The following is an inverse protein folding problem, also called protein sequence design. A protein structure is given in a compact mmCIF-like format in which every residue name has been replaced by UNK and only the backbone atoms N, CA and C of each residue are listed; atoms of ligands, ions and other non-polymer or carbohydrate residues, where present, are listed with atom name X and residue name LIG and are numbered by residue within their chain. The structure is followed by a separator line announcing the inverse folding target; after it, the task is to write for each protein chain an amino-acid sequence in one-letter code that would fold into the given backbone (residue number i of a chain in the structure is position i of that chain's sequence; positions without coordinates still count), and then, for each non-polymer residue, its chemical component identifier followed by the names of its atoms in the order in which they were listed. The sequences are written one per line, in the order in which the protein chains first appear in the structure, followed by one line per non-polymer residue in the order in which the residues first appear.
data_IF_366416839018
#
_entry.id   IF_366416839018
#
_cell.length_a   1.000
_cell.length_b   1.000
_cell.length_c   1.000
_cell.angle_alpha   90.00
_cell.angle_beta   90.00
_cell.angle_gamma   90.00
#
_symmetry.space_group_name_H-M   'P 1'
#
loop_
_entity.id
_entity.type
_entity.pdbx_description
1 polymer ?
#
# COMPACT_ATOMS: atom_id res chain seq x y z
N UNK A 1 -9.17 3.19 -18.36
CA UNK A 1 -9.29 4.40 -17.06
C UNK A 1 -8.04 5.91 -17.65
N UNK A 2 -7.07 5.33 -17.89
CA UNK A 2 -6.27 6.57 -18.91
C UNK A 2 -6.04 7.38 -17.71
N UNK A 3 -5.91 7.77 -16.53
CA UNK A 3 -5.66 8.71 -15.26
C UNK A 3 -3.97 8.75 -14.83
N UNK A 4 -3.87 9.99 -15.22
CA UNK A 4 -2.89 10.71 -14.57
C UNK A 4 -2.28 10.50 -13.44
N UNK A 5 -1.08 9.95 -12.96
CA UNK A 5 -0.58 10.56 -11.62
C UNK A 5 -1.00 11.54 -11.15
N UNK A 6 -1.20 12.62 -11.77
CA UNK A 6 -1.55 14.11 -11.45
C UNK A 6 -3.34 14.02 -10.88
N UNK A 7 -4.09 13.11 -11.79
CA UNK A 7 -5.38 13.44 -11.71
C UNK A 7 -5.93 12.55 -10.40
N UNK A 8 -5.02 11.01 -9.87
CA UNK A 8 -4.99 11.04 -8.37
C UNK A 8 -4.78 11.28 -7.80
N UNK A 9 -3.57 12.23 -7.32
CA UNK A 9 -3.10 13.53 -6.75
C UNK A 9 -4.65 14.68 -5.85
N UNK A 10 -5.08 15.25 -7.07
CA UNK A 10 -5.74 15.78 -7.19
C UNK A 10 -7.05 15.40 -6.72
N UNK A 11 -7.31 13.84 -6.91
CA UNK A 11 -8.70 13.16 -6.44
C UNK A 11 -8.81 13.05 -4.43
N UNK A 12 -7.40 12.88 -4.40
CA UNK A 12 -6.86 12.87 -3.08
C UNK A 12 -7.39 14.08 -1.81
N UNK A 13 -6.73 15.21 -2.65
CA UNK A 13 -6.87 16.88 -2.34
C UNK A 13 -8.22 16.89 -1.92
N UNK A 14 -8.95 16.46 -3.24
CA UNK A 14 -10.48 16.97 -2.64
C UNK A 14 -11.48 16.09 -2.42
N UNK A 15 -11.17 14.32 -2.07
CA UNK A 15 -11.74 13.78 -1.30
C UNK A 15 -12.11 13.52 -0.08
N UNK A 16 -10.51 13.48 0.22
CA UNK A 16 -10.10 13.12 1.59
C UNK A 16 -10.79 13.85 2.69
N UNK A 17 -10.70 15.57 2.59
CA UNK A 17 -11.38 16.20 3.23
C UNK A 17 -13.36 16.08 3.55
N UNK A 18 -13.57 15.82 2.06
CA UNK A 18 -14.85 15.57 2.15
C UNK A 18 -15.56 14.27 2.90
N UNK A 19 -14.88 13.21 2.61
CA UNK A 19 -15.03 11.90 2.92
C UNK A 19 -15.13 11.98 4.69
N UNK A 20 -13.99 12.67 5.15
CA UNK A 20 -13.61 12.52 6.76
C UNK A 20 -14.04 13.86 7.40
N UNK A 21 -14.80 14.68 7.11
CA UNK A 21 -15.63 15.74 7.08
C UNK A 21 -16.25 16.16 8.41
N UNK A 22 -17.13 14.76 8.34
CA UNK A 22 -18.22 14.35 9.59
C UNK A 22 -17.81 13.29 10.27
N UNK A 23 -16.93 12.89 11.71
CA UNK A 23 -16.99 11.65 12.46
C UNK A 23 -18.73 11.22 12.80
N UNK A 24 -19.24 10.18 12.62
CA UNK A 24 -20.30 9.82 12.89
C UNK A 24 -20.46 8.88 14.13
N UNK A 25 -18.61 9.09 14.73
CA UNK A 25 -18.70 8.22 16.02
C UNK A 25 -17.57 9.12 16.55
N UNK A 26 -17.47 9.78 17.98
CA UNK A 26 -15.93 10.15 18.87
C UNK A 26 -15.21 8.90 18.47
N UNK A 27 -13.45 9.49 18.66
CA UNK A 27 -12.74 7.91 18.52
C UNK A 27 -12.98 7.32 19.21
N UNK A 28 -13.29 7.50 20.75
CA UNK A 28 -13.32 6.21 21.77
C UNK A 28 -14.30 5.38 21.50
N UNK A 29 -15.45 5.88 20.51
CA UNK A 29 -16.75 5.07 20.28
C UNK A 29 -17.03 4.04 19.05
N UNK A 30 -15.22 4.47 18.37
CA UNK A 30 -14.80 4.13 16.78
C UNK A 30 -14.56 2.22 17.18
N UNK A 31 -14.22 1.60 17.86
CA UNK A 31 -14.59 0.05 18.33
C UNK A 31 -15.83 -0.69 18.17
N UNK A 32 -17.02 1.14 18.47
CA UNK A 32 -18.44 0.09 18.74
C UNK A 32 -19.44 0.54 16.86
N UNK A 33 -18.83 1.65 16.35
CA UNK A 33 -19.64 2.14 15.29
C UNK A 33 -18.61 2.44 14.43
N UNK A 34 -18.82 2.00 13.03
CA UNK A 34 -18.25 3.28 12.10
C UNK A 34 -17.38 4.21 12.39
N UNK A 35 -16.54 5.07 12.11
CA UNK A 35 -16.07 6.49 12.38
C UNK A 35 -16.79 6.99 11.31
N UNK A 36 -17.63 6.66 10.14
CA UNK A 36 -17.80 8.02 8.81
C UNK A 36 -18.44 6.67 8.29
N UNK A 37 -19.07 7.92 7.45
CA UNK A 37 -20.31 7.11 6.40
C UNK A 37 -19.21 7.01 5.07
N UNK A 38 -19.94 5.59 4.36
CA UNK A 38 -19.28 4.91 3.03
C UNK A 38 -20.16 6.20 2.04
N UNK A 39 -21.47 6.93 2.05
CA UNK A 39 -21.67 7.79 1.59
C UNK A 39 -20.50 8.67 0.01
N UNK A 40 -20.18 9.53 0.99
CA UNK A 40 -19.13 10.02 -0.05
C UNK A 40 -18.02 9.08 -1.02
N UNK A 41 -17.66 8.34 0.00
CA UNK A 41 -16.50 7.25 -1.32
C UNK A 41 -17.62 6.61 -2.23
N UNK A 42 -18.63 6.44 -1.93
CA UNK A 42 -19.77 5.37 -2.63
C UNK A 42 -19.86 6.18 -3.85
N UNK A 43 -20.40 7.35 -3.58
CA UNK A 43 -20.83 8.45 -4.57
C UNK A 43 -19.41 9.04 -5.33
N UNK A 44 -17.99 9.16 -4.89
CA UNK A 44 -16.81 9.12 -5.69
C UNK A 44 -16.50 8.16 -7.01
N UNK A 45 -16.75 6.63 -5.90
CA UNK A 45 -16.66 5.90 -6.47
C UNK A 45 -17.58 5.52 -7.85
N UNK A 46 -18.52 5.96 -7.55
CA UNK A 46 -19.45 5.69 -8.92
C UNK A 46 -19.32 6.49 -9.63
N UNK A 47 -18.99 7.71 -9.51
CA UNK A 47 -18.74 9.04 -10.55
C UNK A 47 -17.79 8.65 -11.27
N UNK A 48 -16.39 8.17 -10.66
CA UNK A 48 -15.11 7.55 -11.31
C UNK A 48 -14.98 6.37 -12.28
N UNK A 49 -15.83 5.80 -11.31
CA UNK A 49 -15.52 4.10 -12.32
C UNK A 49 -16.96 3.69 -12.67
N UNK A 50 -17.73 4.42 -12.75
CA UNK A 50 -19.55 4.05 -12.95
C UNK A 50 -19.56 2.28 -12.95
N UNK A 51 -19.75 2.03 -13.98
CA UNK A 51 -20.60 0.51 -14.15
C UNK A 51 -19.21 -0.84 -14.70
N UNK A 52 -18.12 0.26 -15.00
CA UNK A 52 -17.24 -1.00 -14.99
C UNK A 52 -16.94 -2.36 -14.70
N UNK A 53 -16.28 -3.45 -15.14
CA UNK A 53 -15.87 -4.36 -13.86
C UNK A 53 -14.77 -4.85 -14.19
N UNK A 54 -14.23 -6.02 -13.54
CA UNK A 54 -12.53 -6.09 -13.56
C UNK A 54 -12.41 -6.57 -14.27
N UNK A 55 -13.43 -7.31 -15.76
CA UNK A 55 -13.11 -7.88 -16.66
C UNK A 55 -12.86 -6.96 -18.09
N UNK A 56 -13.29 -5.32 -17.34
CA UNK A 56 -13.38 -3.84 -18.71
C UNK A 56 -11.79 -4.12 -19.39
N UNK A 57 -12.27 -3.81 -21.00
CA UNK A 57 -11.25 -3.92 -21.87
C UNK A 57 -10.42 -2.18 -21.04
N UNK A 58 -11.30 -1.51 -20.44
CA UNK A 58 -10.30 0.09 -19.86
C UNK A 58 -9.09 -0.44 -18.73
N UNK A 59 -9.14 -1.31 -18.44
CA UNK A 59 -7.97 -1.92 -18.26
C UNK A 59 -6.62 -2.35 -19.01
N UNK A 60 -6.19 -1.77 -19.02
CA UNK A 60 -4.75 -1.59 -19.69
C UNK A 60 -3.79 -2.34 -19.24
N UNK A 61 -3.83 -2.79 -18.27
CA UNK A 61 -2.83 -3.56 -16.98
C UNK A 61 -3.53 -4.36 -16.63
N UNK A 62 -2.32 -5.48 -15.73
CA UNK A 62 -2.66 -6.41 -14.86
C UNK A 62 -3.19 -5.56 -14.05
N UNK A 63 -4.11 -6.11 -12.92
CA UNK A 63 -4.55 -5.36 -12.10
C UNK A 63 -4.80 -6.66 -11.07
N UNK A 64 -4.46 -6.26 -9.58
CA UNK A 64 -4.87 -6.77 -8.32
C UNK A 64 -5.30 -5.90 -7.39
N UNK A 65 -6.48 -6.59 -7.25
CA UNK A 65 -7.51 -5.82 -5.76
C UNK A 65 -7.65 -7.09 -4.52
N UNK A 66 -7.08 -6.67 -3.46
CA UNK A 66 -7.28 -7.41 -2.29
C UNK A 66 -8.20 -7.21 -1.42
N UNK A 67 -8.87 -7.63 -1.00
CA UNK A 67 -9.81 -7.97 0.15
C UNK A 67 -9.93 -8.58 0.73
N UNK A 68 -10.46 -8.41 2.00
CA UNK A 68 -10.93 -9.80 3.19
C UNK A 68 -12.47 -9.82 3.13
N UNK A 69 -12.67 -11.25 2.83
CA UNK A 69 -13.95 -11.25 2.79
C UNK A 69 -14.33 -12.30 3.75
N UNK A 70 -15.40 -11.68 5.02
CA UNK A 70 -15.44 -12.21 5.96
C UNK A 70 -16.09 -13.46 6.60
N UNK A 71 -17.20 -13.89 5.34
CA UNK A 71 -18.50 -14.64 5.88
C UNK A 71 -17.86 -15.83 5.24
N UNK A 72 -16.89 -15.93 4.86
CA UNK A 72 -15.68 -17.27 4.26
C UNK A 72 -14.77 -17.13 4.89
N UNK A 73 -14.27 -16.32 5.79
CA UNK A 73 -12.87 -15.83 6.32
C UNK A 73 -11.91 -15.97 5.50
N UNK A 74 -12.27 -15.60 4.26
CA UNK A 74 -11.08 -15.77 2.88
C UNK A 74 -10.30 -14.72 2.68
N UNK A 75 -8.75 -14.47 2.23
CA UNK A 75 -8.23 -13.11 1.88
C UNK A 75 -8.21 -13.57 0.10
N UNK A 76 -9.67 -12.79 -0.64
CA UNK A 76 -9.37 -12.67 -2.07
C UNK A 76 -8.24 -11.30 -2.63
N UNK A 77 -7.90 -12.49 -3.91
CA UNK A 77 -6.61 -11.71 -4.58
C UNK A 77 -7.84 -11.26 -6.06
N UNK A 78 -8.48 -10.63 -6.18
CA UNK A 78 -9.15 -10.55 -7.14
C UNK A 78 -8.29 -10.21 -8.41
N UNK A 79 -7.84 -10.64 -9.69
CA UNK A 79 -7.06 -10.50 -10.72
C UNK A 79 -7.84 -10.31 -12.21
N UNK A 80 -7.54 -8.96 -12.95
CA UNK A 80 -8.28 -9.69 -14.48
C UNK A 80 -7.67 -9.99 -15.33
N UNK A 81 -7.06 -11.23 -15.17
CA UNK A 81 -6.51 -11.95 -15.95
C UNK A 81 -7.65 -13.04 -16.61
N UNK A 82 -7.85 -12.83 -18.09
CA UNK A 82 -8.97 -14.09 -18.36
C UNK A 82 -8.43 -15.20 -18.12
N UNK A 83 -6.63 -15.87 -18.00
CA UNK A 83 -6.40 -16.90 -17.77
C UNK A 83 -6.79 -17.43 -16.14
N UNK A 84 -6.78 -16.43 -15.24
CA UNK A 84 -6.78 -16.80 -13.88
C UNK A 84 -8.43 -17.98 -13.72
N UNK A 85 -8.02 -19.10 -12.98
CA UNK A 85 -9.49 -20.04 -12.66
C UNK A 85 -10.46 -19.68 -12.42
N UNK A 86 -10.77 -18.51 -12.05
CA UNK A 86 -11.53 -18.20 -11.11
C UNK A 86 -12.33 -16.56 -11.91
N UNK A 87 -11.93 -16.22 -13.07
CA UNK A 87 -12.50 -15.44 -13.62
C UNK A 87 -13.53 -15.40 -14.02
N UNK A 88 -14.15 -16.69 -15.33
CA UNK A 88 -14.86 -16.77 -15.68
C UNK A 88 -16.12 -17.78 -14.88
N UNK A 89 -17.33 -17.92 -14.75
CA UNK A 89 -17.76 -18.56 -14.31
C UNK A 89 -17.31 -19.92 -14.04
N UNK A 90 -17.14 -20.73 -13.42
CA UNK A 90 -17.18 -22.32 -13.08
C UNK A 90 -18.48 -23.46 -12.96
N UNK A 91 -19.50 -23.08 -12.45
CA UNK A 91 -20.53 -23.82 -11.86
C UNK A 91 -22.39 -23.60 -12.08
N UNK A 92 -22.26 -21.95 -12.89
CA UNK A 92 -23.92 -21.96 -13.51
C UNK A 92 -24.33 -21.54 -12.35
N UNK A 93 -24.10 -21.63 -11.12
CA UNK A 93 -25.14 -20.30 -10.45
C UNK A 93 -24.38 -18.90 -9.99
N UNK A 94 -23.35 -18.68 -10.53
CA UNK A 94 -22.47 -17.83 -9.53
C UNK A 94 -22.67 -16.43 -10.61
N UNK A 95 -22.03 -15.34 -10.16
CA UNK A 95 -21.66 -14.34 -10.75
C UNK A 95 -20.24 -14.32 -11.34
N UNK A 96 -19.53 -14.52 -12.56
CA UNK A 96 -18.41 -14.45 -12.77
C UNK A 96 -17.33 -13.33 -12.36
N UNK A 97 -16.41 -14.00 -11.74
CA UNK A 97 -15.46 -12.77 -11.05
C UNK A 97 -15.20 -11.54 -11.60
N UNK A 98 -15.26 -11.79 -13.37
CA UNK A 98 -14.86 -10.50 -14.49
C UNK A 98 -16.14 -9.90 -14.07
N UNK A 99 -17.35 -10.23 -13.44
CA UNK A 99 -18.25 -9.11 -14.11
C UNK A 99 -18.10 -8.50 -12.53
N UNK A 100 -17.76 -8.80 -11.60
CA UNK A 100 -17.66 -7.65 -10.46
C UNK A 100 -17.37 -5.83 -10.55
N UNK A 101 -18.37 -4.87 -10.16
CA UNK A 101 -17.89 -3.75 -10.25
C UNK A 101 -16.52 -3.27 -10.39
N UNK A 102 -16.33 -2.58 -10.41
CA UNK A 102 -14.73 -2.04 -9.67
C UNK A 102 -15.35 -1.33 -8.60
N UNK A 103 -16.13 -0.68 -8.58
CA UNK A 103 -16.10 0.53 -7.79
C UNK A 103 -16.48 -0.36 -6.17
N UNK A 104 -17.11 -1.63 -6.51
CA UNK A 104 -17.52 -2.14 -5.00
C UNK A 104 -16.30 -3.06 -4.92
N UNK A 105 -15.47 -3.67 -5.86
CA UNK A 105 -14.10 -3.97 -5.34
C UNK A 105 -13.40 -3.19 -4.81
N UNK A 106 -12.75 -1.97 -5.47
CA UNK A 106 -11.83 -0.90 -4.69
C UNK A 106 -12.69 -0.20 -3.58
N UNK A 107 -14.16 -0.39 -3.06
CA UNK A 107 -14.44 0.36 -1.87
C UNK A 107 -14.35 -1.08 -0.77
N UNK A 108 -14.19 -2.30 -1.14
CA UNK A 108 -14.40 -3.63 -0.17
C UNK A 108 -12.91 -3.22 -0.21
N UNK A 109 -11.78 -2.98 -1.17
CA UNK A 109 -10.54 -3.25 -0.81
C UNK A 109 -9.82 -2.03 0.29
N UNK A 110 -10.78 -1.00 0.57
CA UNK A 110 -10.68 0.42 1.19
C UNK A 110 -11.69 0.37 2.40
N UNK A 111 -12.39 -0.81 2.72
CA UNK A 111 -13.66 -0.91 3.97
C UNK A 111 -13.02 -0.89 5.08
N UNK A 112 -12.07 -0.01 5.67
CA UNK A 112 -11.24 -0.48 6.91
C UNK A 112 -12.19 -0.54 8.15
N UNK A 113 -11.78 -1.48 8.75
CA UNK A 113 -13.10 -1.82 10.10
C UNK A 113 -12.86 -0.38 10.81
N UNK A 114 -13.50 -0.04 11.83
CA UNK A 114 -13.77 0.70 12.48
C UNK A 114 -14.17 2.79 12.16
N UNK A 115 -13.63 2.43 10.82
CA UNK A 115 -13.45 3.54 9.71
C UNK A 115 -15.02 3.62 8.98
N UNK A 116 -15.19 2.63 8.26
CA UNK A 116 -16.09 2.38 7.17
C UNK A 116 -17.02 0.71 7.58
N UNK A 117 -18.50 0.76 7.02
CA UNK A 117 -18.91 -0.71 6.91
C UNK A 117 -18.48 -1.33 6.30
N UNK A 118 -19.20 -2.46 6.43
CA UNK A 118 -18.74 -3.75 5.42
C UNK A 118 -19.24 -3.53 4.00
N UNK A 119 -18.53 -3.62 2.82
CA UNK A 119 -19.02 -3.92 1.38
C UNK A 119 -19.49 -4.81 1.30
N UNK A 120 -20.68 -5.12 0.62
CA UNK A 120 -21.56 -5.86 0.21
C UNK A 120 -21.15 -6.46 -1.63
N UNK A 121 -21.01 -7.50 -1.90
CA UNK A 121 -20.45 -7.92 -3.21
C UNK A 121 -21.78 -8.58 -3.70
N UNK A 122 -22.83 -8.26 -5.12
CA UNK A 122 -23.59 -10.03 -5.30
C UNK A 122 -23.06 -10.83 -6.00
N UNK A 123 -22.84 -11.82 -5.34
CA UNK A 123 -22.30 -13.11 -5.89
C UNK A 123 -22.73 -14.10 -6.16
N UNK A 124 -24.14 -14.27 -6.39
CA UNK A 124 -25.31 -14.99 -6.90
C UNK A 124 -26.45 -14.47 -7.46
N UNK A 125 -26.78 -15.01 -8.34
CA UNK A 125 -27.78 -14.42 -9.24
C UNK A 125 -29.26 -15.82 -9.51
N UNK A 126 -30.26 -15.14 -8.80
CA UNK A 126 -31.14 -16.30 -8.54
C UNK A 126 -32.02 -16.87 -10.49
N UNK A 127 -32.84 -17.80 -10.61
CA UNK A 127 -33.21 -17.78 -12.03
C UNK A 127 -34.14 -17.08 -12.25
N UNK A 128 -34.22 -15.43 -12.22
CA UNK A 128 -34.78 -14.86 -12.86
C UNK A 128 -33.78 -13.55 -12.90
N UNK A 129 -32.49 -13.74 -12.84
CA UNK A 129 -31.11 -13.00 -13.31
C UNK A 129 -31.02 -12.19 -11.80
N UNK A 130 -31.91 -11.79 -10.15
CA UNK A 130 -31.67 -10.96 -9.42
C UNK A 130 -30.34 -11.55 -8.60
N UNK A 131 -29.80 -10.50 -8.25
CA UNK A 131 -28.84 -10.64 -6.96
C UNK A 131 -29.63 -11.29 -6.38
N UNK A 132 -29.17 -12.50 -5.17
CA UNK A 132 -30.00 -13.28 -3.93
C UNK A 132 -29.07 -13.73 -3.46
N UNK A 133 -27.78 -13.43 -3.89
CA UNK A 133 -26.41 -13.85 -2.73
C UNK A 133 -25.16 -12.80 -2.52
N UNK A 134 -25.25 -13.05 -1.56
CA UNK A 134 -24.16 -11.58 -1.31
C UNK A 134 -22.61 -12.08 -0.20
N UNK A 135 -21.65 -11.66 -0.43
CA UNK A 135 -20.21 -11.77 0.28
C UNK A 135 -19.70 -10.43 0.91
N UNK A 136 -19.13 -10.52 1.93
CA UNK A 136 -18.93 -9.21 2.81
C UNK A 136 -17.81 -9.08 3.16
N UNK A 137 -17.28 -7.71 2.81
CA UNK A 137 -15.88 -7.37 2.82
C UNK A 137 -15.71 -6.54 3.28
N UNK A 138 -14.25 -6.52 4.04
CA UNK A 138 -13.27 -5.53 4.71
C UNK A 138 -12.18 -5.18 3.87
N UNK A 139 -11.33 -4.18 4.31
CA UNK A 139 -10.43 -3.80 3.89
C UNK A 139 -8.98 -4.97 3.73
N UNK A 140 -8.46 -4.82 2.57
CA UNK A 140 -7.51 -6.12 2.51
C UNK A 140 -6.34 -5.44 3.41
N UNK A 141 -5.63 -4.92 4.10
CA UNK A 141 -5.07 -4.03 5.36
C UNK A 141 -5.72 -5.63 6.46
N UNK A 142 -6.71 -5.88 6.07
CA UNK A 142 -7.60 -6.97 7.53
C UNK A 142 -7.10 -8.44 7.30
N UNK A 143 -5.58 -8.65 5.92
CA UNK A 143 -5.41 -10.06 5.77
C UNK A 143 -3.84 -9.71 5.95
N UNK A 144 -3.33 -10.59 5.77
CA UNK A 144 -1.26 -10.51 5.43
C UNK A 144 -0.93 -9.38 4.09
N UNK A 145 -1.87 -9.23 3.21
CA UNK A 145 -1.58 -8.06 2.30
C UNK A 145 -2.02 -7.00 2.11
N UNK A 146 -1.49 -6.13 3.58
CA UNK A 146 -1.77 -4.77 3.52
C UNK A 146 -0.12 -4.46 2.73
N UNK A 147 0.76 -4.99 3.08
CA UNK A 147 1.71 -4.80 1.61
C UNK A 147 1.51 -6.61 0.75
N UNK A 148 1.00 -5.38 -0.63
CA UNK A 148 0.60 -6.95 -1.42
C UNK A 148 1.71 -7.43 -2.28
N UNK A 149 3.15 -6.95 -1.68
CA UNK A 149 4.49 -7.26 -2.80
C UNK A 149 4.49 -8.45 -2.69
N UNK A 150 4.56 -9.25 -1.94
CA UNK A 150 4.96 -10.85 -1.80
C UNK A 150 3.61 -11.62 -2.81
N UNK A 151 2.56 -11.19 -2.25
CA UNK A 151 1.49 -11.45 -2.65
C UNK A 151 1.38 -11.20 -4.35
N UNK A 152 1.27 -10.45 -4.59
CA UNK A 152 2.11 -9.86 -6.17
C UNK A 152 3.07 -10.31 -7.13
N UNK A 153 4.38 -11.47 -6.49
CA UNK A 153 5.16 -11.83 -6.91
C UNK A 153 4.41 -13.34 -7.03
N UNK A 154 4.17 -14.16 -5.89
CA UNK A 154 3.17 -15.55 -6.13
C UNK A 154 1.92 -15.06 -7.41
N UNK A 155 1.32 -14.41 -7.05
CA UNK A 155 0.52 -14.03 -8.50
C UNK A 155 0.48 -14.41 -9.78
N UNK A 156 2.00 -13.68 -9.96
CA UNK A 156 2.50 -13.31 -11.17
C UNK A 156 2.97 -14.48 -11.67
N UNK A 157 3.15 -15.48 -10.67
CA UNK A 157 4.14 -16.58 -11.11
C UNK A 157 3.10 -17.59 -11.15
N UNK A 158 2.16 -17.92 -9.71
CA UNK A 158 1.87 -18.98 -9.58
C UNK A 158 0.58 -18.91 -10.97
N UNK A 159 0.32 -20.84 -11.50
CA UNK A 159 -0.30 -21.00 -12.82
C UNK A 159 -1.93 -20.32 -12.53
N UNK A 160 -2.45 -20.97 -11.10
CA UNK A 160 -3.70 -20.62 -10.82
C UNK A 160 -4.51 -19.55 -11.36
N UNK A 161 -3.35 -18.23 -10.83
CA UNK A 161 -3.79 -16.96 -11.80
C UNK A 161 -3.77 -16.31 -12.87
N UNK A 162 -3.34 -17.60 -14.03
CA UNK A 162 -3.32 -17.12 -15.08
C UNK A 162 -1.99 -16.37 -15.79
N UNK A 163 -1.29 -15.50 -15.03
CA UNK A 163 -0.08 -14.38 -15.41
C UNK A 163 1.04 -15.75 -16.02
N UNK A 164 1.71 -16.57 -15.71
CA UNK A 164 2.39 -17.22 -15.42
C UNK A 164 4.17 -16.54 -15.59
N UNK A 165 4.21 -15.79 -15.49
CA UNK A 165 5.42 -14.62 -15.79
C UNK A 165 6.89 -15.51 -15.03
N UNK A 166 7.81 -15.69 -15.92
CA UNK A 166 9.18 -16.32 -15.55
C UNK A 166 9.59 -15.64 -14.66
N UNK A 167 9.89 -16.25 -13.06
CA UNK A 167 10.83 -15.42 -12.12
C UNK A 167 12.52 -14.95 -13.17
N UNK A 168 13.20 -14.38 -12.33
CA UNK A 168 14.52 -14.39 -12.28
C UNK A 168 15.03 -12.98 -12.64
N UNK A 169 16.36 -12.37 -11.90
CA UNK A 169 16.30 -11.20 -11.64
C UNK A 169 16.16 -10.12 -12.89
N UNK A 170 16.41 -10.45 -14.17
CA UNK A 170 16.06 -9.94 -15.98
C UNK A 170 15.04 -9.98 -16.15
N UNK A 171 13.68 -10.53 -15.75
CA UNK A 171 12.50 -11.03 -16.15
C UNK A 171 11.56 -10.77 -14.77
N UNK A 172 11.39 -10.22 -13.56
CA UNK A 172 10.84 -9.06 -12.66
C UNK A 172 11.24 -8.35 -12.42
N UNK A 173 10.78 -7.25 -12.10
CA UNK A 173 10.62 -6.06 -11.69
C UNK A 173 9.70 -6.02 -10.52
N UNK A 174 9.77 -5.30 -9.48
CA UNK A 174 8.69 -5.52 -8.55
C UNK A 174 9.19 -4.13 -7.34
N UNK A 175 8.08 -3.04 -7.92
CA UNK A 175 8.36 -1.65 -7.19
C UNK A 175 7.36 -1.89 -6.50
N UNK A 176 8.15 -1.96 -4.97
CA UNK A 176 6.64 -1.63 -3.10
C UNK A 176 6.51 0.29 -2.95
N UNK A 177 5.21 0.35 -3.62
CA UNK A 177 5.84 1.85 -3.11
C UNK A 177 4.45 2.09 -1.81
N UNK A 178 5.42 1.91 -0.63
CA UNK A 178 4.24 2.49 0.45
C UNK A 178 3.83 3.95 0.76
N UNK A 179 2.26 3.92 1.93
CA UNK A 179 1.19 5.34 1.81
C UNK A 179 2.17 5.55 2.91
N UNK A 180 3.79 5.11 4.12
CA UNK A 180 4.09 5.44 5.03
C UNK A 180 3.85 4.08 5.96
N UNK A 181 5.14 4.06 6.38
CA UNK A 181 5.44 2.82 7.44
C UNK A 181 5.35 3.76 8.85
N UNK A 182 4.59 3.08 9.60
CA UNK A 182 4.27 3.29 10.71
C UNK A 182 4.44 2.23 11.87
N UNK A 183 5.08 2.60 12.92
CA UNK A 183 5.74 1.56 14.16
C UNK A 183 4.49 2.04 15.09
N UNK A 184 3.05 0.75 15.51
CA UNK A 184 3.28 1.88 16.90
C UNK A 184 3.82 0.70 17.92
N UNK A 185 4.58 1.38 18.75
CA UNK A 185 5.14 1.38 20.06
C UNK A 185 4.72 2.00 21.11
N UNK A 186 4.90 0.97 22.40
CA UNK A 186 4.88 1.66 23.72
C UNK A 186 5.80 1.79 24.60
N UNK A 187 6.78 2.57 25.09
CA UNK A 187 7.57 2.68 25.93
C UNK A 187 7.67 3.55 26.93
N UNK A 188 8.57 3.48 27.98
CA UNK A 188 8.41 4.32 29.45
C UNK A 188 9.29 5.01 29.20
N UNK A 189 8.21 6.54 29.34
CA UNK A 189 8.02 7.99 28.75
C UNK A 189 9.53 8.67 29.20
N UNK A 190 10.06 9.05 28.43
CA UNK A 190 11.24 9.77 28.73
C UNK A 190 11.28 11.27 28.05
N UNK A 191 11.10 12.31 29.20
CA UNK A 191 11.02 13.54 28.28
C UNK A 191 12.16 14.21 27.67
N UNK A 192 13.29 13.50 27.80
CA UNK A 192 14.78 13.71 27.07
C UNK A 192 14.81 13.40 26.12
N UNK A 193 13.97 11.97 25.30
CA UNK A 193 14.43 11.42 24.39
C UNK A 193 12.92 12.31 22.98
N UNK A 194 13.38 12.07 21.88
CA UNK A 194 12.80 12.29 20.78
C UNK A 194 12.28 11.22 20.43
N UNK A 195 11.10 10.48 20.46
CA UNK A 195 10.42 9.02 20.04
C UNK A 195 8.99 9.85 19.40
N UNK A 196 8.01 9.02 18.44
CA UNK A 196 6.97 8.67 18.31
C UNK A 196 6.47 7.71 19.52
N UNK A 197 7.24 6.93 19.84
CA UNK A 197 6.40 5.87 20.77
C UNK A 197 5.61 6.36 22.01
N UNK A 198 4.30 5.89 21.98
CA UNK A 198 3.49 6.34 22.98
C UNK A 198 4.22 5.82 24.48
N UNK A 199 3.87 6.67 25.52
CA UNK A 199 3.33 5.99 26.94
C UNK A 199 3.45 4.91 27.02
N UNK A 200 4.01 3.87 27.75
CA UNK A 200 3.31 2.45 28.39
C UNK A 200 2.49 3.03 29.04
N UNK A 201 2.31 4.09 29.96
CA UNK A 201 0.98 4.08 30.17
C UNK A 201 -0.55 4.19 29.98
N UNK A 202 -0.01 4.35 28.92
CA UNK A 202 -1.74 4.93 27.52
C UNK A 202 -2.45 3.87 27.67
N UNK A 203 -1.04 3.19 27.10
CA UNK A 203 -1.68 1.07 26.85
C UNK A 203 -2.30 1.05 28.01
N UNK A 204 -1.74 0.97 29.17
CA UNK A 204 -1.89 0.41 30.60
C UNK A 204 -3.76 0.82 30.61
N UNK A 205 -3.89 2.12 30.53
CA UNK A 205 -5.05 2.38 30.95
C UNK A 205 -6.18 2.24 29.52
N UNK A 206 -5.87 1.90 27.92
CA UNK A 206 -6.83 1.52 27.44
C UNK A 206 -7.69 0.37 27.60
N UNK A 207 -9.23 0.68 27.51
CA UNK A 207 -9.98 -0.69 27.32
C UNK A 207 -9.67 -1.69 27.11
N UNK A 208 -9.97 -3.55 27.14
CA UNK A 208 -9.17 -4.13 26.33
C UNK A 208 -9.63 -4.54 24.90
N UNK A 209 -10.48 -3.99 24.90
CA UNK A 209 -10.58 -4.09 23.14
C UNK A 209 -9.69 -3.39 22.22
N UNK A 210 -9.42 -2.34 22.96
CA UNK A 210 -8.38 -0.97 22.18
C UNK A 210 -7.19 -1.21 22.60
N UNK A 211 -6.89 -2.62 23.60
CA UNK A 211 -5.93 -2.90 23.42
C UNK A 211 -5.14 -4.36 22.60
N UNK A 212 -6.52 -4.93 22.66
CA UNK A 212 -6.97 -5.78 21.15
C UNK A 212 -6.16 -5.10 19.84
N UNK A 213 -6.90 -4.11 19.70
CA UNK A 213 -6.86 -3.74 18.17
C UNK A 213 -5.46 -3.05 17.91
N UNK A 214 -4.81 -2.64 19.20
CA UNK A 214 -2.94 -2.16 19.18
C UNK A 214 -2.15 -3.38 18.60
N UNK A 215 -2.78 -4.88 19.47
CA UNK A 215 -2.12 -5.57 18.97
C UNK A 215 -2.06 -6.20 17.67
N UNK A 216 -3.23 -6.01 17.01
CA UNK A 216 -3.72 -6.33 15.69
C UNK A 216 -2.88 -5.51 14.96
N UNK A 217 -3.16 -4.25 15.09
CA UNK A 217 -2.12 -3.15 14.23
C UNK A 217 -0.50 -3.14 14.06
N UNK A 218 -0.26 -3.80 15.63
CA UNK A 218 0.92 -4.17 15.90
C UNK A 218 1.83 -5.78 14.92
N UNK A 219 0.49 -6.77 14.71
CA UNK A 219 0.52 -7.64 13.78
C UNK A 219 0.79 -7.25 12.75
N UNK A 220 0.13 -6.66 12.04
CA UNK A 220 0.33 -6.27 10.74
C UNK A 220 1.66 -5.57 10.57
N UNK A 221 2.24 -5.25 11.24
CA UNK A 221 3.33 -4.84 10.98
C UNK A 221 4.62 -5.81 10.86
N UNK A 222 3.97 -6.43 12.19
CA UNK A 222 5.04 -7.56 12.43
C UNK A 222 5.29 -8.90 10.27
N UNK A 223 3.73 -9.11 10.27
CA UNK A 223 4.00 -9.35 9.00
C UNK A 223 4.44 -8.20 7.94
N UNK A 224 4.25 -7.19 7.83
CA UNK A 224 4.63 -6.84 6.36
C UNK A 224 6.32 -5.87 6.73
N UNK A 225 6.81 -6.43 7.75
CA UNK A 225 8.71 -6.94 7.91
C UNK A 225 9.25 -8.11 7.50
N UNK A 226 7.83 -9.05 7.87
CA UNK A 226 8.42 -10.46 7.74
C UNK A 226 8.35 -10.43 5.68
N UNK A 227 7.44 -9.84 5.31
CA UNK A 227 7.53 -9.77 3.93
C UNK A 227 8.70 -9.05 3.07
N UNK A 228 8.97 -7.74 3.41
CA UNK A 228 10.12 -7.17 3.21
C UNK A 228 11.02 -7.90 3.29
N UNK A 229 11.60 -8.49 4.45
CA UNK A 229 13.03 -9.33 4.83
C UNK A 229 12.78 -10.40 3.60
N UNK A 230 11.55 -11.20 3.39
CA UNK A 230 11.72 -11.87 2.46
C UNK A 230 11.89 -11.96 0.99
N UNK A 231 11.11 -10.71 0.76
CA UNK A 231 11.59 -10.26 -0.61
C UNK A 231 12.94 -9.42 -0.93
N UNK A 232 13.26 -9.02 0.24
CA UNK A 232 14.95 -8.75 -0.44
C UNK A 232 15.68 -9.96 0.35
N UNK A 233 15.70 -10.68 0.61
CA UNK A 233 16.56 -12.37 0.83
C UNK A 233 16.22 -13.14 -0.90
N UNK A 234 14.99 -12.55 -1.47
CA UNK A 234 15.01 -13.29 -2.52
C UNK A 234 15.14 -12.83 -3.63
N UNK A 235 16.01 -11.25 -3.78
CA UNK A 235 16.30 -10.35 -4.35
C UNK A 235 17.33 -9.41 -4.40
N UNK A 236 17.81 -8.95 -4.93
CA UNK A 236 19.64 -7.75 -4.58
C UNK A 236 19.13 -6.55 -4.28
N UNK A 237 17.79 -5.77 -3.80
CA UNK A 237 17.81 -4.48 -4.24
C UNK A 237 18.93 -3.57 -3.72
N UNK A 238 18.31 -2.28 -4.75
CA UNK A 238 19.56 -1.38 -5.00
C UNK A 238 19.61 -0.37 -3.38
N UNK A 239 18.53 0.02 -3.41
CA UNK A 239 18.58 0.68 -1.80
C UNK A 239 17.61 -0.72 -0.73
N UNK A 240 18.27 -1.30 0.15
CA UNK A 240 17.55 -2.45 1.09
C UNK A 240 16.85 -1.43 2.44
N UNK A 241 15.95 -1.93 2.09
CA UNK A 241 15.05 -1.58 3.65
C UNK A 241 15.27 -1.58 4.95
N UNK A 242 15.83 -0.97 5.71
CA UNK A 242 16.09 -1.26 6.96
C UNK A 242 14.91 -2.23 7.98
N UNK A 243 14.93 -3.07 7.90
CA UNK A 243 14.01 -4.46 9.00
C UNK A 243 14.07 -3.74 10.40
N UNK A 244 14.56 -4.34 10.95
CA UNK A 244 14.90 -3.89 12.32
C UNK A 244 16.17 -4.51 13.00
N UNK A 245 16.30 -4.10 14.12
CA UNK A 245 17.45 -4.05 14.75
C UNK A 245 18.36 -5.89 14.83
N UNK A 246 17.94 -6.45 14.58
CA UNK A 246 18.63 -8.00 14.35
C UNK A 246 18.89 -8.38 12.68
N UNK A 247 18.27 -8.12 12.05
CA UNK A 247 17.79 -7.88 10.39
C UNK A 247 18.68 -7.15 9.37
N UNK A 248 18.77 -5.79 10.56
CA UNK A 248 19.21 -4.78 9.40
C UNK A 248 18.81 -4.30 7.92
N UNK A 249 19.46 -4.02 7.33
CA UNK A 249 19.44 -3.53 5.86
C UNK A 249 19.46 -4.79 4.78
N UNK A 250 20.26 -5.92 5.59
CA UNK A 250 20.36 -7.14 4.84
C UNK A 250 21.62 -7.06 3.36
N UNK A 251 22.23 -5.87 3.63
CA UNK A 251 23.20 -5.52 2.85
C UNK A 251 24.44 -6.89 2.75
N UNK A 252 24.71 -7.35 3.99
CA UNK A 252 25.48 -8.75 3.97
C UNK A 252 25.21 -10.20 3.88
N UNK A 253 23.45 -10.11 3.39
CA UNK A 253 22.55 -11.33 4.16
C UNK A 253 22.80 -12.29 2.61
N UNK A 254 23.08 -13.33 2.29
CA UNK A 254 23.36 -14.28 1.51
C UNK A 254 21.89 -13.90 1.19
N UNK A 255 21.22 -14.87 -0.26
CA UNK A 255 19.87 -15.41 -0.73
C UNK A 255 19.44 -16.52 -0.21
N UNK A 256 18.15 -16.36 -0.41
CA UNK A 256 17.32 -17.50 0.07
C UNK A 256 17.39 -18.50 -0.87
N UNK A 257 17.74 -18.08 -2.07
CA UNK A 257 17.11 -19.07 -3.31
C UNK A 257 19.28 -18.87 -3.95
N UNK A 258 18.95 -19.92 -4.62
CA UNK A 258 20.22 -20.31 -5.30
C UNK A 258 20.92 -18.70 -6.05
N UNK A 259 19.94 -18.59 -6.51
CA UNK A 259 19.96 -16.90 -7.75
C UNK A 259 18.69 -16.14 -7.04
N UNK A 260 18.50 -14.62 -7.62
CA UNK A 260 17.96 -13.85 -7.54
C UNK A 260 16.52 -14.09 -8.17
N UNK A 261 15.23 -14.30 -7.43
CA UNK A 261 14.16 -14.39 -8.18
C UNK A 261 13.14 -13.45 -8.52
N UNK A 262 14.07 -12.37 -8.91
CA UNK A 262 13.23 -11.12 -9.12
C UNK A 262 14.54 -9.98 -8.87
N UNK A 263 14.25 -9.02 -9.27
CA UNK A 263 14.47 -7.59 -9.05
C UNK A 263 13.35 -6.72 -8.31
N UNK A 264 13.81 -6.29 -6.60
CA UNK A 264 12.68 -5.47 -5.77
C UNK A 264 13.92 -4.30 -5.50
N UNK A 265 12.48 -3.25 -5.82
CA UNK A 265 12.52 -2.20 -4.86
C UNK A 265 11.55 -1.96 -3.58
N UNK A 266 12.05 -0.99 -2.44
CA UNK A 266 10.70 -0.73 -1.83
C UNK A 266 11.24 0.76 -1.77
N UNK A 267 10.24 1.76 -1.97
CA UNK A 267 10.26 3.01 -1.62
C UNK A 267 9.24 3.17 -0.87
N UNK A 268 9.14 3.38 0.59
CA UNK A 268 8.52 3.77 1.64
C UNK A 268 8.79 5.21 2.94
N UNK A 269 7.93 6.00 3.08
CA UNK A 269 8.63 7.16 4.06
C UNK A 269 8.37 6.69 5.89
N UNK A 270 9.42 6.77 6.69
CA UNK A 270 9.15 6.38 8.09
C UNK A 270 8.70 7.67 8.66
N UNK A 271 7.21 7.19 8.36
CA UNK A 271 6.41 8.89 9.33
C UNK A 271 6.70 8.63 10.42
N UNK A 272 7.91 8.56 10.94
CA UNK A 272 8.21 8.55 12.95
C UNK A 272 9.60 9.59 12.70
N UNK A 273 9.22 9.91 14.21
CA UNK A 273 10.11 10.93 14.71
C UNK A 273 11.22 9.75 15.78
N UNK A 274 12.73 10.14 15.50
CA UNK A 274 13.08 9.71 16.41
C UNK A 274 14.79 10.26 16.72
N UNK A 275 15.89 9.80 17.44
CA UNK A 275 16.55 10.45 17.79
C UNK A 275 17.87 9.90 16.43
N UNK A 276 18.86 10.90 16.36
CA UNK A 276 19.52 11.12 15.11
C UNK A 276 20.72 9.74 14.99
N UNK A 277 20.73 8.80 15.85
CA UNK A 277 21.17 7.86 15.60
C UNK A 277 20.15 6.60 15.16
N UNK A 278 18.99 6.86 15.29
CA UNK A 278 18.71 6.19 14.52
C UNK A 278 17.81 6.74 13.01
N UNK A 279 18.23 7.64 12.95
CA UNK A 279 17.40 8.42 12.38
C UNK A 279 18.23 7.68 10.84
N UNK A 280 17.43 7.82 9.51
CA UNK A 280 17.48 7.32 8.09
C UNK A 280 16.80 8.19 7.24
N UNK A 281 17.85 7.78 5.91
CA UNK A 281 17.38 8.90 4.86
C UNK A 281 15.85 9.00 4.38
N UNK A 282 15.44 7.80 5.02
CA UNK A 282 13.46 7.70 4.33
C UNK A 282 13.03 8.27 5.31
N UNK A 283 13.56 8.78 6.59
CA UNK A 283 12.49 9.35 7.64
C UNK A 283 12.01 10.64 6.85
N UNK A 284 11.05 11.20 7.65
CA UNK A 284 10.47 12.06 7.04
C UNK A 284 11.09 13.79 7.39
N UNK A 285 11.67 13.25 8.31
CA UNK A 285 12.11 14.43 9.35
C UNK A 285 13.67 14.79 8.05
N UNK A 286 14.16 13.82 7.85
CA UNK A 286 15.70 13.77 6.62
C UNK A 286 14.65 14.15 5.33
N UNK A 287 13.86 13.41 4.95
CA UNK A 287 13.61 14.11 3.65
C UNK A 287 12.74 15.63 3.44
N UNK A 288 11.98 16.31 4.54
CA UNK A 288 11.87 17.26 4.29
C UNK A 288 12.92 18.31 4.66
N UNK A 289 14.09 17.74 5.27
CA UNK A 289 15.28 18.39 5.67
C UNK A 289 14.96 19.22 7.22
N UNK A 290 14.23 19.04 7.82
CA UNK A 290 13.35 19.82 9.23
C UNK A 290 12.46 18.68 10.36
N UNK A 291 12.82 19.34 11.65
CA UNK A 291 12.51 18.61 12.77
C UNK A 291 10.87 19.22 12.42
N UNK A 292 9.70 18.31 12.56
CA UNK A 292 8.65 18.28 12.82
C UNK A 292 8.13 18.45 14.38
N UNK A 293 7.27 19.06 14.82
CA UNK A 293 6.44 18.72 16.26
C UNK A 293 5.95 17.19 16.52
N UNK A 294 6.16 16.60 17.55
CA UNK A 294 6.02 15.36 17.65
C UNK A 294 4.51 15.58 17.49
N UNK A 295 3.40 16.05 17.59
CA UNK A 295 1.90 15.82 17.41
C UNK A 295 1.85 16.14 16.45
N UNK A 296 2.99 16.69 15.34
CA UNK A 296 1.93 16.74 13.93
C UNK A 296 2.84 15.38 13.31
N UNK A 297 4.04 14.53 13.91
CA UNK A 297 4.03 13.21 13.34
C UNK A 297 3.11 12.32 13.71
N UNK A 298 2.79 12.44 14.65
CA UNK A 298 1.52 11.68 15.33
C UNK A 298 0.16 11.97 14.54
N UNK A 299 0.05 13.17 13.99
CA UNK A 299 -1.14 13.49 13.02
C UNK A 299 -0.91 12.98 11.68
N UNK A 300 -0.04 13.21 10.98
CA UNK A 300 0.21 12.60 9.95
C UNK A 300 0.49 11.38 9.47
N UNK A 301 0.46 10.45 11.06
CA UNK A 301 0.17 8.58 11.00
C UNK A 301 -1.21 8.51 10.88
N UNK A 302 -2.55 9.35 10.76
CA UNK A 302 -3.71 9.11 11.12
C UNK A 302 -3.97 9.01 9.92
N UNK A 303 -5.38 7.94 9.62
CA UNK A 303 -5.65 7.26 8.26
C UNK A 303 -6.99 8.64 7.82
N UNK A 304 -7.28 9.23 8.97
CA UNK A 304 -8.46 10.26 8.59
C UNK A 304 -8.23 11.69 8.21
N UNK A 305 -7.05 11.48 7.60
CA UNK A 305 -6.63 13.05 7.29
C UNK A 305 -7.47 13.97 6.72
N UNK A 306 -7.95 14.89 7.20
CA UNK A 306 -9.21 15.86 6.35
C UNK A 306 -8.08 17.26 6.03
N UNK A 307 -7.33 17.53 7.01
CA UNK A 307 -6.66 18.89 6.74
C UNK A 307 -5.63 18.80 5.30
N UNK A 308 -5.61 20.00 4.10
CA UNK A 308 -5.04 19.66 3.63
C UNK A 308 -3.57 20.31 3.41
N UNK A 309 -3.00 20.88 4.99
CA UNK A 309 -1.93 20.83 4.61
C UNK A 309 -1.06 19.57 5.44
N UNK A 310 -1.83 19.11 6.24
CA UNK A 310 -1.17 17.54 6.57
C UNK A 310 -0.91 16.45 5.08
N UNK A 311 -1.77 17.04 4.23
CA UNK A 311 -1.74 16.06 3.02
C UNK A 311 -0.82 16.67 2.11
N UNK A 312 -0.62 17.84 2.15
CA UNK A 312 0.70 18.54 1.44
C UNK A 312 1.91 18.42 2.07
N UNK A 313 2.29 17.99 3.31
CA UNK A 313 3.26 17.80 4.01
C UNK A 313 3.49 16.02 3.89
N UNK A 314 2.50 15.40 3.55
CA UNK A 314 2.76 14.09 3.13
C UNK A 314 2.97 13.48 1.75
N UNK A 315 2.83 14.80 0.76
CA UNK A 315 2.46 14.34 -0.36
C UNK A 315 3.81 15.17 -0.92
N UNK A 316 4.47 16.17 -0.55
CA UNK A 316 6.02 16.75 -0.46
C UNK A 316 7.31 15.73 0.45
N UNK A 317 6.64 14.89 1.40
CA UNK A 317 7.38 13.71 1.46
C UNK A 317 7.58 12.71 1.02
N UNK A 318 6.69 11.96 0.37
CA UNK A 318 6.43 11.24 -0.76
C UNK A 318 7.53 11.64 -2.18
N UNK A 319 7.26 13.28 -2.89
CA UNK A 319 8.15 13.84 -4.29
C UNK A 319 9.87 13.80 -3.38
N UNK A 320 10.13 14.16 -2.03
CA UNK A 320 11.06 14.07 -1.52
C UNK A 320 11.81 12.38 -1.27
N UNK A 321 11.13 11.79 -1.15
CA UNK A 321 11.65 10.37 -0.89
C UNK A 321 11.90 9.86 -2.74
N UNK A 322 11.34 10.28 -3.99
CA UNK A 322 11.43 9.97 -5.16
C UNK A 322 12.77 10.62 -5.41
N UNK A 323 13.48 11.67 -5.06
CA UNK A 323 14.33 12.74 -4.94
C UNK A 323 15.62 12.34 -4.26
N UNK A 324 15.51 11.26 -3.22
CA UNK A 324 16.01 11.13 -2.06
C UNK A 324 17.72 10.78 -2.29
N UNK A 325 18.88 11.19 -1.63
CA UNK A 325 20.00 10.02 -1.64
C UNK A 325 19.89 8.64 -0.71
N UNK A 326 19.78 7.66 -1.22
CA UNK A 326 19.57 6.65 -0.09
C UNK A 326 20.16 5.35 0.07
N UNK A 327 20.55 5.06 1.04
CA UNK A 327 22.05 3.83 1.54
C UNK A 327 21.64 3.01 0.89
N UNK A 328 22.90 3.02 -0.30
CA UNK A 328 23.01 2.07 -1.62
C UNK A 328 23.54 0.17 -0.64
N UNK A 329 23.27 -0.29 -1.62
CA UNK A 329 23.63 -2.32 -1.24
C UNK A 329 25.01 -2.40 -1.12
N UNK A 330 25.95 -1.71 -1.83
CA UNK A 330 27.26 -1.32 -1.70
C UNK A 330 27.60 -0.99 -0.24
N UNK A 331 27.26 -0.20 0.30
CA UNK A 331 27.40 -0.07 1.95
C UNK A 331 28.46 -0.81 2.77
N UNK A 332 29.44 -1.04 2.99
CA UNK A 332 29.89 -2.18 3.71
C UNK A 332 30.23 -1.74 5.33
N UNK A 333 29.96 -0.34 5.56
CA UNK A 333 29.72 0.13 6.95
C UNK A 333 28.75 1.03 7.01
N UNK A 334 27.90 0.43 7.89
CA UNK A 334 26.48 1.54 8.28
C UNK A 334 26.89 2.88 8.67
N UNK A 335 28.17 2.85 8.81
CA UNK A 335 28.14 4.50 9.91
C UNK A 335 28.85 4.94 8.92
N UNK A 336 28.96 4.79 7.64
CA UNK A 336 30.19 5.40 6.48
C UNK A 336 29.46 5.16 5.25
N UNK A 337 28.09 5.30 5.02
CA UNK A 337 26.86 4.30 4.14
C UNK A 337 27.35 5.12 2.48
N UNK A 338 27.51 4.03 1.69
CA UNK A 338 27.29 4.32 0.49
C UNK A 338 26.22 5.04 -0.20
N UNK A 339 25.67 6.43 -0.34
CA UNK A 339 24.52 6.80 -1.01
C UNK A 339 24.19 7.10 -2.67
N UNK A 340 22.67 6.73 -2.84
CA UNK A 340 22.44 7.26 -4.52
C UNK A 340 21.35 7.47 -4.63
N UNK A 341 21.02 8.10 -5.66
CA UNK A 341 19.62 8.34 -6.34
C UNK A 341 18.90 7.40 -6.25
N UNK A 342 17.35 7.46 -5.54
CA UNK A 342 16.61 6.93 -5.30
C UNK A 342 15.59 6.16 -7.12
N UNK A 343 15.83 7.12 -8.03
CA UNK A 343 16.08 7.44 -9.37
C UNK A 343 16.70 7.84 -10.27
N UNK A 344 17.62 7.04 -11.19
CA UNK A 344 18.69 7.49 -11.77
C UNK A 344 18.49 6.73 -13.25
N UNK A 345 19.61 7.33 -14.14
CA UNK A 345 19.22 6.84 -16.08
C UNK A 345 19.48 5.33 -15.70
N UNK A 346 20.56 5.06 -14.95
CA UNK A 346 20.89 3.45 -14.47
C UNK A 346 19.88 2.56 -14.02
N UNK A 347 18.07 3.42 -13.36
CA UNK A 347 17.49 2.34 -12.54
C UNK A 347 16.19 3.66 -12.26
N UNK A 348 15.03 2.54 -13.12
CA UNK A 348 15.18 1.12 -13.27
C UNK A 348 15.89 0.45 -13.93
N UNK A 349 16.46 -1.19 -14.26
CA UNK A 349 16.78 -0.95 -15.50
C UNK A 349 16.38 -1.12 -16.96
N UNK A 350 16.96 -0.10 -17.79
CA UNK A 350 16.43 0.05 -19.11
C UNK A 350 15.83 -1.14 -19.94
N UNK A 351 16.36 -2.15 -19.70
CA UNK A 351 15.59 -3.70 -20.07
C UNK A 351 14.44 -4.39 -19.97
N UNK A 352 13.73 -3.54 -18.75
CA UNK A 352 12.52 -3.29 -18.38
C UNK A 352 11.51 -3.03 -19.01
N UNK A 353 12.49 -1.03 -19.34
CA UNK A 353 11.44 -0.41 -20.45
C UNK A 353 11.35 -0.59 -21.77
N UNK A 354 10.51 -1.97 -21.92
CA UNK A 354 10.40 -2.36 -23.51
C UNK A 354 9.88 -1.49 -24.45
N UNK A 355 10.33 -0.83 -25.60
CA UNK A 355 9.73 0.06 -26.47
C UNK A 355 8.63 -0.13 -26.64
N UNK A 356 8.06 -0.85 -26.53
CA UNK A 356 6.52 -1.31 -26.71
C UNK A 356 5.33 -0.48 -25.73
N UNK A 357 5.95 -0.84 -24.12
CA UNK A 357 5.50 -0.10 -23.30
C UNK A 357 5.46 1.47 -23.81
N UNK A 358 5.37 1.95 -24.69
CA UNK A 358 5.18 3.44 -24.58
C UNK A 358 4.75 4.26 -23.45
N UNK A 359 5.60 5.00 -22.79
CA UNK A 359 5.30 5.86 -21.61
C UNK A 359 4.17 7.30 -22.71
N UNK A 360 4.13 7.85 -21.58
CA UNK A 360 3.12 8.88 -22.48
C UNK A 360 3.68 10.08 -23.22
N UNK A 361 3.04 10.43 -24.28
CA UNK A 361 3.51 11.09 -25.30
C UNK A 361 4.17 11.75 -24.79
N UNK A 362 5.68 12.26 -25.40
CA UNK A 362 6.38 13.77 -24.85
C UNK A 362 5.83 14.63 -25.05
N UNK A 363 5.55 15.70 -24.83
CA UNK A 363 5.24 17.20 -24.93
C UNK A 363 5.81 17.46 -26.02
N UNK A 364 4.93 17.81 -27.25
CA UNK A 364 5.44 18.49 -28.77
C UNK A 364 6.56 19.51 -28.56
N UNK A 365 7.74 19.28 -28.85
CA UNK A 365 8.94 20.42 -29.05
C UNK A 365 8.47 21.48 -29.25
N UNK A 366 8.47 22.28 -28.31
CA UNK A 366 7.90 24.09 -28.73
C UNK A 366 8.49 24.27 -30.09
N UNK A 367 7.67 24.79 -30.96
CA UNK A 367 8.20 25.46 -32.58
C UNK A 367 8.80 26.00 -32.35
N UNK A 368 10.63 26.02 -32.86
CA UNK A 368 11.31 26.53 -33.21
C UNK A 368 10.72 28.06 -33.78
N UNK A 369 10.88 28.76 -33.62
CA UNK A 369 10.18 30.37 -34.19
C UNK A 369 11.44 30.86 -35.04
N UNK A 370 11.05 31.08 -36.39
CA UNK A 370 11.60 31.09 -37.65
C UNK A 370 12.92 32.66 -37.30
#
# INVERSE_FOLDING_TARGET
LEWKVRDIVDLYFQLLPAIFAKPRAPSFLRVFVPGFSNTALSQALNRHLGDETLGSDLLKTGLAIHAKRIDTGSSWILVNNPDWCFFNEQSGSGVPNSQFYLRDLVQGSAAAPTYFNDVRVGIGRNRRGKVNEYAYFFDGGVSPNNNPALQLLLSATEPAFGFNWLAGEENLLLWSVGTGYVRKRFAKRNRKRRSSAEPIGNFKNLAYAAKVQAALEGYNHDISQQQITTLQTLSRPRFPWYVNSEVKMQINTPLLAPQPVLTYQRLDVRIEADEAEYLRPEHIEALLGEKLPIEQVAALRRMDINDPNLLDILYRAGEALGAAQLIHRDTQDENSPVRGAAIAPDWPPAHFDLPQWRGPPSAPAAPQQP
#
